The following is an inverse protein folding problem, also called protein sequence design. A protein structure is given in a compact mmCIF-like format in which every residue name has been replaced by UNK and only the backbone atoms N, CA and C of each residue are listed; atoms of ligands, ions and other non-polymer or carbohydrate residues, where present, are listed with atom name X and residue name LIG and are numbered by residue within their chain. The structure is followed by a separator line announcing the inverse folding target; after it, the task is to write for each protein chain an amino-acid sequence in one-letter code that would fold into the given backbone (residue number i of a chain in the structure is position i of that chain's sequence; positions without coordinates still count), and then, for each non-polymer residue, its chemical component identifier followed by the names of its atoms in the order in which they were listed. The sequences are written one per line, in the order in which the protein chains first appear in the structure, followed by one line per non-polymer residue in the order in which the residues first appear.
data_IF_274033271040
#
_entry.id   IF_274033271040
#
_cell.length_a   1.000
_cell.length_b   1.000
_cell.length_c   1.000
_cell.angle_alpha   90.00
_cell.angle_beta   90.00
_cell.angle_gamma   90.00
#
_symmetry.space_group_name_H-M   'P 1'
#
loop_
_entity.id
_entity.type
_entity.pdbx_description
1 polymer ?
2 non-polymer ?
3 non-polymer ?
4 non-polymer ?
5 non-polymer ?
6 water ?
#
# COMPACT_ATOMS: atom_id res chain seq x y z
N UNK A 1 -5.46 -17.88 -2.07
CA UNK A 1 -6.62 -17.53 -1.24
C UNK A 1 -6.63 -16.03 -0.97
N UNK A 2 -7.44 -15.64 -0.03
CA UNK A 2 -7.66 -14.24 0.40
C UNK A 2 -6.36 -13.60 0.83
N UNK A 3 -5.58 -14.21 1.76
CA UNK A 3 -4.32 -13.57 2.20
C UNK A 3 -3.40 -13.27 1.01
N UNK A 4 -3.19 -14.22 0.10
CA UNK A 4 -2.35 -14.05 -1.08
C UNK A 4 -2.92 -12.93 -1.96
N UNK A 5 -4.24 -12.87 -2.09
CA UNK A 5 -4.94 -11.82 -2.90
C UNK A 5 -4.61 -10.41 -2.31
N UNK A 6 -4.60 -10.30 -0.98
CA UNK A 6 -4.22 -9.01 -0.31
C UNK A 6 -2.80 -8.67 -0.81
N UNK A 7 -1.87 -9.62 -0.76
CA UNK A 7 -0.48 -9.37 -1.24
C UNK A 7 -0.46 -8.97 -2.70
N UNK A 8 -1.20 -9.68 -3.56
CA UNK A 8 -1.18 -9.37 -5.02
C UNK A 8 -1.67 -7.93 -5.22
N UNK A 9 -2.74 -7.54 -4.56
CA UNK A 9 -3.40 -6.26 -4.81
C UNK A 9 -2.43 -5.20 -4.26
N UNK A 10 -1.82 -5.46 -3.11
CA UNK A 10 -0.82 -4.51 -2.54
C UNK A 10 0.41 -4.35 -3.46
N UNK A 11 0.78 -5.39 -4.25
CA UNK A 11 1.92 -5.39 -5.22
C UNK A 11 1.75 -4.41 -6.37
N UNK A 12 0.52 -3.94 -6.62
CA UNK A 12 0.24 -2.93 -7.69
C UNK A 12 -1.01 -2.14 -7.29
N UNK A 13 -1.02 -1.61 -6.09
CA UNK A 13 -2.28 -1.17 -5.48
C UNK A 13 -2.84 0.05 -6.21
N UNK A 14 -2.01 1.10 -6.39
CA UNK A 14 -2.50 2.30 -7.13
C UNK A 14 -3.32 1.82 -8.32
N UNK A 15 -2.76 0.98 -9.18
CA UNK A 15 -3.44 0.58 -10.43
C UNK A 15 -4.71 -0.21 -10.10
N UNK A 16 -4.64 -1.24 -9.27
CA UNK A 16 -5.82 -2.10 -8.93
C UNK A 16 -6.93 -1.18 -8.39
N UNK A 17 -6.56 -0.26 -7.52
CA UNK A 17 -7.49 0.63 -6.82
C UNK A 17 -8.24 1.44 -7.88
N UNK A 18 -7.50 2.04 -8.82
CA UNK A 18 -8.13 2.84 -9.89
C UNK A 18 -9.06 1.99 -10.74
N UNK A 19 -8.58 0.82 -11.15
CA UNK A 19 -9.31 -0.04 -12.11
C UNK A 19 -10.60 -0.51 -11.43
N UNK A 20 -10.51 -0.88 -10.16
CA UNK A 20 -11.68 -1.39 -9.41
C UNK A 20 -12.67 -0.28 -9.15
N UNK A 21 -12.18 0.90 -8.74
CA UNK A 21 -13.08 2.02 -8.42
C UNK A 21 -13.79 2.42 -9.73
N UNK A 22 -13.05 2.43 -10.83
CA UNK A 22 -13.62 2.80 -12.17
C UNK A 22 -14.68 1.78 -12.55
N UNK A 23 -14.42 0.51 -12.33
CA UNK A 23 -15.41 -0.55 -12.59
C UNK A 23 -16.66 -0.26 -11.76
N UNK A 24 -16.51 0.13 -10.49
CA UNK A 24 -17.62 0.45 -9.59
C UNK A 24 -18.42 1.62 -10.15
N UNK A 25 -17.73 2.74 -10.43
CA UNK A 25 -18.45 3.95 -10.91
C UNK A 25 -19.10 3.69 -12.26
N UNK A 26 -18.52 2.93 -13.17
CA UNK A 26 -19.11 2.69 -14.52
C UNK A 26 -20.33 1.76 -14.36
N UNK A 27 -20.26 0.83 -13.43
CA UNK A 27 -21.29 -0.23 -13.28
C UNK A 27 -22.55 0.38 -12.63
N UNK A 28 -22.34 1.28 -11.71
CA UNK A 28 -23.36 2.02 -10.93
C UNK A 28 -23.16 3.53 -11.10
N UNK A 29 -23.55 4.08 -12.27
CA UNK A 29 -23.23 5.49 -12.55
C UNK A 29 -23.82 6.49 -11.53
N UNK A 30 -24.94 6.14 -10.88
CA UNK A 30 -25.58 7.02 -9.84
C UNK A 30 -24.66 7.20 -8.62
N UNK A 31 -23.72 6.28 -8.41
CA UNK A 31 -22.75 6.36 -7.30
C UNK A 31 -21.80 7.54 -7.50
N UNK A 32 -21.65 8.14 -8.69
CA UNK A 32 -20.90 9.40 -8.91
C UNK A 32 -21.55 10.57 -8.14
N UNK A 33 -22.80 10.47 -7.64
CA UNK A 33 -23.44 11.58 -6.88
C UNK A 33 -22.61 11.92 -5.64
N UNK A 34 -21.97 10.88 -5.09
CA UNK A 34 -21.09 10.98 -3.92
C UNK A 34 -19.77 11.58 -4.30
N UNK A 35 -19.48 11.70 -5.60
CA UNK A 35 -18.14 12.09 -6.09
C UNK A 35 -18.41 13.00 -7.26
N UNK A 36 -18.90 14.21 -6.98
CA UNK A 36 -19.34 15.08 -8.09
C UNK A 36 -18.11 15.67 -8.81
N UNK A 37 -16.89 15.57 -8.27
CA UNK A 37 -15.72 16.07 -9.02
C UNK A 37 -15.44 15.15 -10.22
N UNK A 38 -16.18 14.03 -10.32
CA UNK A 38 -15.81 12.94 -11.28
C UNK A 38 -16.83 12.87 -12.44
N UNK A 39 -17.89 13.66 -12.39
CA UNK A 39 -18.95 13.77 -13.43
C UNK A 39 -18.35 14.31 -14.73
N UNK A 40 -18.83 13.78 -15.89
CA UNK A 40 -18.46 14.19 -17.23
C UNK A 40 -17.01 13.91 -17.60
N UNK A 41 -16.39 12.88 -17.01
CA UNK A 41 -14.97 12.61 -17.34
C UNK A 41 -14.80 11.12 -17.62
N UNK A 42 -14.05 10.84 -18.69
CA UNK A 42 -13.59 9.51 -19.09
C UNK A 42 -12.67 8.93 -18.04
N UNK A 43 -12.48 7.63 -18.14
CA UNK A 43 -11.56 6.93 -17.21
C UNK A 43 -10.16 7.58 -17.23
N UNK A 44 -9.61 7.79 -18.42
CA UNK A 44 -8.26 8.35 -18.62
C UNK A 44 -8.21 9.74 -17.97
N UNK A 45 -9.24 10.56 -18.15
CA UNK A 45 -9.36 11.91 -17.49
C UNK A 45 -9.30 11.75 -15.98
N UNK A 46 -10.11 10.86 -15.38
CA UNK A 46 -10.10 10.63 -13.92
C UNK A 46 -8.70 10.20 -13.47
N UNK A 47 -7.97 9.32 -14.17
CA UNK A 47 -6.62 8.82 -13.83
C UNK A 47 -5.60 9.97 -13.91
N UNK A 48 -5.96 11.10 -14.52
CA UNK A 48 -5.12 12.34 -14.57
C UNK A 48 -5.39 13.27 -13.36
N UNK A 49 -6.52 13.10 -12.65
CA UNK A 49 -7.00 14.03 -11.58
C UNK A 49 -6.41 13.61 -10.22
N UNK A 50 -5.67 14.51 -9.54
CA UNK A 50 -4.80 14.18 -8.42
C UNK A 50 -5.65 13.55 -7.33
N UNK A 51 -6.83 14.05 -7.04
CA UNK A 51 -7.53 13.51 -5.86
C UNK A 51 -8.17 12.16 -6.24
N UNK A 52 -8.45 11.93 -7.51
CA UNK A 52 -8.95 10.57 -7.91
C UNK A 52 -7.89 9.54 -7.56
N UNK A 53 -6.66 9.75 -7.98
CA UNK A 53 -5.63 8.73 -7.69
C UNK A 53 -5.25 8.69 -6.22
N UNK A 54 -5.11 9.88 -5.58
CA UNK A 54 -4.77 10.03 -4.13
C UNK A 54 -5.84 9.34 -3.29
N UNK A 55 -7.09 9.78 -3.41
CA UNK A 55 -8.14 9.30 -2.49
C UNK A 55 -8.37 7.79 -2.79
N UNK A 56 -8.28 7.34 -4.06
CA UNK A 56 -8.66 5.93 -4.41
C UNK A 56 -7.59 5.01 -3.82
N UNK A 57 -6.35 5.46 -3.90
CA UNK A 57 -5.22 4.68 -3.32
C UNK A 57 -5.36 4.62 -1.79
N UNK A 58 -5.81 5.68 -1.14
CA UNK A 58 -5.98 5.69 0.33
C UNK A 58 -7.17 4.80 0.73
N UNK A 59 -8.25 4.78 -0.09
CA UNK A 59 -9.42 3.90 0.09
C UNK A 59 -8.89 2.46 0.12
N UNK A 60 -8.06 2.11 -0.85
CA UNK A 60 -7.68 0.66 -1.02
C UNK A 60 -6.55 0.29 -0.07
N UNK A 61 -5.68 1.25 0.29
CA UNK A 61 -4.73 1.09 1.41
C UNK A 61 -5.48 0.60 2.65
N UNK A 62 -6.53 1.31 3.09
CA UNK A 62 -7.33 0.97 4.26
C UNK A 62 -8.15 -0.32 4.07
N UNK A 63 -8.75 -0.51 2.91
CA UNK A 63 -9.54 -1.71 2.60
C UNK A 63 -8.60 -2.92 2.76
N UNK A 64 -7.38 -2.84 2.28
CA UNK A 64 -6.43 -3.98 2.46
C UNK A 64 -6.10 -4.17 3.93
N UNK A 65 -5.89 -3.13 4.75
CA UNK A 65 -5.66 -3.30 6.21
C UNK A 65 -6.85 -4.05 6.85
N UNK A 66 -8.07 -3.63 6.54
CA UNK A 66 -9.32 -4.21 7.09
C UNK A 66 -9.34 -5.70 6.69
N UNK A 67 -9.08 -6.00 5.42
CA UNK A 67 -9.04 -7.36 4.88
C UNK A 67 -8.00 -8.12 5.67
N UNK A 68 -6.81 -7.55 5.83
CA UNK A 68 -5.66 -8.21 6.49
C UNK A 68 -5.98 -8.58 7.95
N UNK A 69 -6.74 -7.74 8.65
CA UNK A 69 -7.02 -7.88 10.06
C UNK A 69 -8.26 -8.78 10.26
N UNK A 70 -8.98 -9.12 9.19
CA UNK A 70 -10.17 -10.02 9.25
C UNK A 70 -9.76 -11.41 9.76
N UNK A 71 -10.69 -12.11 10.35
CA UNK A 71 -10.60 -13.60 10.54
C UNK A 71 -11.64 -14.28 9.66
N UNK A 72 -11.23 -15.21 8.82
CA UNK A 72 -12.14 -15.92 7.88
C UNK A 72 -13.05 -14.91 7.15
N UNK A 73 -12.47 -13.83 6.67
CA UNK A 73 -13.15 -12.81 5.89
C UNK A 73 -14.20 -12.04 6.71
N UNK A 74 -14.06 -12.09 8.04
CA UNK A 74 -14.94 -11.33 8.96
C UNK A 74 -14.09 -10.19 9.51
N UNK A 75 -14.40 -8.90 9.19
CA UNK A 75 -13.60 -7.75 9.66
C UNK A 75 -13.82 -7.51 11.17
N UNK A 76 -12.83 -6.94 11.80
CA UNK A 76 -12.88 -6.44 13.18
C UNK A 76 -14.06 -5.47 13.36
N UNK A 77 -14.76 -5.61 14.49
CA UNK A 77 -15.78 -4.58 14.87
C UNK A 77 -15.17 -3.16 14.93
N UNK A 78 -13.93 -3.00 15.42
CA UNK A 78 -13.24 -1.67 15.42
C UNK A 78 -13.07 -1.12 14.02
N UNK A 79 -12.77 -1.97 13.01
CA UNK A 79 -12.67 -1.47 11.64
C UNK A 79 -14.04 -1.00 11.11
N UNK A 80 -15.12 -1.72 11.35
CA UNK A 80 -16.47 -1.36 10.88
C UNK A 80 -16.89 -0.02 11.55
N UNK A 81 -16.68 0.12 12.85
CA UNK A 81 -16.98 1.40 13.56
C UNK A 81 -16.20 2.53 12.86
N UNK A 82 -14.89 2.35 12.61
CA UNK A 82 -14.05 3.43 12.01
C UNK A 82 -14.70 3.87 10.69
N UNK A 83 -15.08 2.91 9.85
CA UNK A 83 -15.73 3.14 8.54
C UNK A 83 -17.10 3.83 8.74
N UNK A 84 -17.91 3.44 9.71
CA UNK A 84 -19.19 4.14 10.00
C UNK A 84 -18.91 5.60 10.43
N UNK A 85 -17.94 5.80 11.31
CA UNK A 85 -17.78 7.07 12.08
C UNK A 85 -17.04 8.12 11.27
N UNK A 86 -16.30 7.72 10.25
CA UNK A 86 -15.58 8.67 9.35
C UNK A 86 -16.50 9.79 8.84
N UNK A 87 -16.11 11.08 8.91
CA UNK A 87 -17.02 12.17 8.47
C UNK A 87 -17.25 12.11 6.94
N UNK A 88 -16.29 11.50 6.20
CA UNK A 88 -16.29 11.27 4.74
C UNK A 88 -17.51 10.45 4.34
N UNK A 89 -17.95 9.60 5.30
CA UNK A 89 -18.97 8.52 5.12
C UNK A 89 -20.31 8.86 5.78
N UNK A 90 -20.45 10.13 6.22
CA UNK A 90 -21.73 10.71 6.71
C UNK A 90 -22.88 10.39 5.76
N UNK A 91 -22.72 10.72 4.49
CA UNK A 91 -23.77 10.46 3.48
C UNK A 91 -24.30 9.03 3.44
N UNK A 92 -23.50 8.01 3.82
CA UNK A 92 -23.54 6.68 3.15
C UNK A 92 -24.45 5.64 3.82
N UNK A 93 -24.87 4.64 3.03
CA UNK A 93 -25.66 3.49 3.52
C UNK A 93 -24.92 2.21 3.12
N UNK A 94 -25.35 1.06 3.62
CA UNK A 94 -24.63 -0.21 3.36
C UNK A 94 -24.74 -0.56 1.87
N UNK A 95 -25.82 -0.12 1.17
CA UNK A 95 -26.01 -0.24 -0.29
C UNK A 95 -24.82 0.24 -1.10
N UNK A 96 -24.20 1.37 -0.74
CA UNK A 96 -22.96 1.95 -1.38
C UNK A 96 -21.83 0.92 -1.30
N UNK A 97 -21.62 0.33 -0.10
CA UNK A 97 -20.53 -0.67 0.12
C UNK A 97 -20.85 -1.97 -0.61
N UNK A 98 -22.11 -2.39 -0.54
CA UNK A 98 -22.54 -3.60 -1.28
C UNK A 98 -22.10 -3.42 -2.75
N UNK A 99 -22.42 -2.29 -3.38
CA UNK A 99 -22.18 -2.12 -4.85
C UNK A 99 -20.69 -2.10 -5.18
N UNK A 100 -19.93 -1.43 -4.33
CA UNK A 100 -18.44 -1.41 -4.42
C UNK A 100 -17.91 -2.85 -4.42
N UNK A 101 -18.39 -3.74 -3.55
CA UNK A 101 -17.89 -5.14 -3.50
C UNK A 101 -18.44 -5.97 -4.65
N UNK A 102 -19.65 -5.72 -5.11
CA UNK A 102 -20.15 -6.41 -6.34
C UNK A 102 -19.17 -6.13 -7.50
N UNK A 103 -18.78 -4.88 -7.68
CA UNK A 103 -17.89 -4.47 -8.73
C UNK A 103 -16.51 -5.11 -8.52
N UNK A 104 -15.94 -5.10 -7.31
CA UNK A 104 -14.64 -5.71 -7.00
C UNK A 104 -14.64 -7.23 -7.28
N UNK A 105 -15.72 -7.96 -6.97
CA UNK A 105 -15.79 -9.40 -7.24
C UNK A 105 -15.89 -9.62 -8.74
N UNK A 106 -16.74 -8.83 -9.41
CA UNK A 106 -16.89 -8.96 -10.89
C UNK A 106 -15.53 -8.71 -11.55
N UNK A 107 -14.80 -7.67 -11.14
CA UNK A 107 -13.49 -7.34 -11.71
C UNK A 107 -12.59 -8.57 -11.56
N UNK A 108 -12.57 -9.15 -10.37
CA UNK A 108 -11.73 -10.31 -10.02
C UNK A 108 -12.11 -11.46 -10.95
N UNK A 109 -13.43 -11.72 -11.11
CA UNK A 109 -13.90 -12.87 -11.93
C UNK A 109 -13.52 -12.67 -13.39
N UNK A 110 -13.44 -11.42 -13.89
CA UNK A 110 -13.12 -11.13 -15.32
C UNK A 110 -11.61 -11.02 -15.59
N UNK A 111 -10.80 -10.99 -14.55
CA UNK A 111 -9.35 -10.77 -14.65
C UNK A 111 -8.71 -12.08 -15.14
N UNK A 112 -7.52 -12.03 -15.69
CA UNK A 112 -6.91 -13.33 -16.06
C UNK A 112 -6.53 -14.18 -14.86
N UNK A 113 -6.75 -13.71 -13.63
CA UNK A 113 -5.90 -14.08 -12.45
C UNK A 113 -6.65 -14.92 -11.42
N UNK A 114 -5.89 -15.70 -10.65
CA UNK A 114 -6.41 -16.71 -9.70
C UNK A 114 -6.81 -16.05 -8.37
N UNK A 115 -7.52 -14.90 -8.40
CA UNK A 115 -8.08 -14.31 -7.15
C UNK A 115 -9.13 -15.28 -6.63
N UNK A 116 -9.28 -15.28 -5.32
CA UNK A 116 -10.26 -16.09 -4.56
C UNK A 116 -11.55 -15.26 -4.47
N UNK A 117 -12.30 -15.20 -5.56
CA UNK A 117 -13.39 -14.21 -5.70
C UNK A 117 -14.49 -14.57 -4.71
N UNK A 118 -14.61 -15.83 -4.32
CA UNK A 118 -15.62 -16.28 -3.33
C UNK A 118 -15.32 -15.61 -1.98
N UNK A 119 -14.05 -15.64 -1.56
CA UNK A 119 -13.61 -15.03 -0.28
C UNK A 119 -13.97 -13.55 -0.36
N UNK A 120 -13.65 -12.87 -1.48
CA UNK A 120 -13.93 -11.40 -1.57
C UNK A 120 -15.44 -11.15 -1.51
N UNK A 121 -16.26 -12.07 -2.04
CA UNK A 121 -17.72 -11.83 -1.99
C UNK A 121 -18.17 -11.96 -0.55
N UNK A 122 -17.67 -12.97 0.17
CA UNK A 122 -18.01 -13.11 1.60
C UNK A 122 -17.50 -11.88 2.35
N UNK A 123 -16.28 -11.43 2.10
CA UNK A 123 -15.72 -10.28 2.84
C UNK A 123 -16.66 -9.11 2.64
N UNK A 124 -17.09 -8.88 1.41
CA UNK A 124 -18.05 -7.77 1.15
C UNK A 124 -19.32 -7.89 1.95
N UNK A 125 -19.96 -9.07 1.92
CA UNK A 125 -21.18 -9.29 2.75
C UNK A 125 -20.89 -9.03 4.22
N UNK A 126 -19.79 -9.60 4.70
CA UNK A 126 -19.43 -9.62 6.14
C UNK A 126 -19.12 -8.22 6.59
N UNK A 127 -18.56 -7.45 5.67
CA UNK A 127 -18.28 -6.02 5.94
C UNK A 127 -19.61 -5.24 5.99
N UNK A 128 -20.50 -5.47 5.05
CA UNK A 128 -21.85 -4.82 5.09
C UNK A 128 -22.59 -5.21 6.38
N UNK A 129 -22.58 -6.47 6.81
CA UNK A 129 -23.18 -6.95 8.09
C UNK A 129 -22.61 -6.14 9.26
N UNK A 130 -21.27 -5.96 9.26
CA UNK A 130 -20.50 -5.35 10.35
C UNK A 130 -20.84 -3.84 10.36
N UNK A 131 -20.93 -3.26 9.19
CA UNK A 131 -21.29 -1.81 9.00
C UNK A 131 -22.73 -1.62 9.51
N UNK A 132 -23.66 -2.56 9.23
CA UNK A 132 -25.06 -2.51 9.79
C UNK A 132 -24.99 -2.57 11.32
N UNK A 133 -24.18 -3.48 11.89
CA UNK A 133 -24.22 -3.66 13.36
C UNK A 133 -23.50 -2.49 14.03
N UNK A 134 -22.57 -1.82 13.34
CA UNK A 134 -21.93 -0.58 13.84
C UNK A 134 -22.79 0.69 13.70
N UNK A 135 -23.96 0.61 13.05
CA UNK A 135 -25.05 1.60 13.03
C UNK A 135 -25.20 2.31 11.70
N UNK A 136 -24.51 1.88 10.63
CA UNK A 136 -24.78 2.44 9.30
C UNK A 136 -26.18 1.99 8.84
N UNK A 137 -26.94 2.95 8.29
CA UNK A 137 -28.29 2.67 7.73
C UNK A 137 -28.24 1.86 6.42
N UNK B 1 3.72 1.33 18.49
CA UNK B 1 4.90 0.46 18.37
C UNK B 1 5.06 0.05 16.92
N UNK B 2 5.90 -0.93 16.68
CA UNK B 2 6.26 -1.36 15.32
C UNK B 2 5.06 -1.76 14.47
N UNK B 3 4.12 -2.52 15.04
CA UNK B 3 2.98 -2.99 14.26
C UNK B 3 2.08 -1.83 13.86
N UNK B 4 1.85 -0.90 14.81
CA UNK B 4 1.06 0.31 14.44
C UNK B 4 1.81 1.08 13.35
N UNK B 5 3.14 1.19 13.44
CA UNK B 5 4.00 1.91 12.46
C UNK B 5 3.80 1.33 11.04
N UNK B 6 3.71 0.02 11.00
CA UNK B 6 3.36 -0.68 9.73
C UNK B 6 2.01 -0.16 9.21
N UNK B 7 0.96 -0.10 10.02
CA UNK B 7 -0.40 0.43 9.68
C UNK B 7 -0.31 1.87 9.21
N UNK B 8 0.39 2.69 9.97
CA UNK B 8 0.53 4.14 9.67
C UNK B 8 1.13 4.29 8.28
N UNK B 9 2.24 3.62 8.02
CA UNK B 9 2.99 3.75 6.74
C UNK B 9 2.12 3.20 5.61
N UNK B 10 1.51 2.02 5.78
CA UNK B 10 0.60 1.44 4.75
C UNK B 10 -0.57 2.39 4.45
N UNK B 11 -1.07 3.10 5.45
CA UNK B 11 -2.24 3.97 5.26
C UNK B 11 -2.00 5.00 4.20
N UNK B 12 -0.76 5.49 4.13
CA UNK B 12 -0.40 6.49 3.07
C UNK B 12 0.93 6.12 2.43
N UNK B 13 0.99 4.89 1.92
CA UNK B 13 2.27 4.27 1.61
C UNK B 13 2.97 5.04 0.48
N UNK B 14 2.25 5.44 -0.59
CA UNK B 14 2.83 6.25 -1.72
C UNK B 14 3.53 7.50 -1.13
N UNK B 15 2.92 8.18 -0.18
CA UNK B 15 3.41 9.47 0.36
C UNK B 15 4.76 9.23 1.07
N UNK B 16 4.71 8.41 2.09
CA UNK B 16 5.83 8.01 2.97
C UNK B 16 6.97 7.41 2.14
N UNK B 17 6.66 6.50 1.19
CA UNK B 17 7.65 5.82 0.37
C UNK B 17 8.47 6.87 -0.39
N UNK B 18 7.81 7.87 -0.98
CA UNK B 18 8.50 8.89 -1.75
C UNK B 18 9.37 9.71 -0.82
N UNK B 19 8.79 10.16 0.31
CA UNK B 19 9.48 11.10 1.22
C UNK B 19 10.70 10.40 1.78
N UNK B 20 10.54 9.14 2.24
CA UNK B 20 11.71 8.42 2.84
C UNK B 20 12.79 8.15 1.78
N UNK B 21 12.44 7.66 0.58
CA UNK B 21 13.42 7.43 -0.52
C UNK B 21 14.17 8.71 -0.88
N UNK B 22 13.46 9.81 -0.93
CA UNK B 22 14.08 11.11 -1.27
C UNK B 22 15.09 11.41 -0.16
N UNK B 23 14.73 11.18 1.11
CA UNK B 23 15.58 11.51 2.28
C UNK B 23 16.87 10.68 2.13
N UNK B 24 16.68 9.43 1.73
CA UNK B 24 17.80 8.48 1.46
C UNK B 24 18.65 8.99 0.30
N UNK B 25 18.06 9.39 -0.84
CA UNK B 25 18.91 9.71 -2.03
C UNK B 25 19.68 11.00 -1.77
N UNK B 26 19.04 11.92 -1.05
CA UNK B 26 19.60 13.26 -0.74
C UNK B 26 20.69 13.11 0.34
N UNK B 27 20.52 12.19 1.31
CA UNK B 27 21.54 11.92 2.36
C UNK B 27 22.77 11.20 1.79
N UNK B 28 22.61 10.34 0.78
CA UNK B 28 23.64 9.46 0.16
C UNK B 28 23.60 9.60 -1.35
N UNK B 29 24.04 10.77 -1.86
CA UNK B 29 23.94 11.02 -3.30
C UNK B 29 24.59 9.98 -4.22
N UNK B 30 25.65 9.29 -3.75
CA UNK B 30 26.22 8.15 -4.54
C UNK B 30 25.19 7.05 -4.75
N UNK B 31 24.19 6.87 -3.89
CA UNK B 31 23.12 5.87 -4.11
C UNK B 31 22.31 6.17 -5.39
N UNK B 32 22.35 7.38 -5.97
CA UNK B 32 21.50 7.70 -7.16
C UNK B 32 22.01 6.99 -8.42
N UNK B 33 23.30 6.65 -8.45
CA UNK B 33 24.02 5.81 -9.43
C UNK B 33 23.28 4.50 -9.73
N UNK B 34 22.66 3.93 -8.69
CA UNK B 34 21.82 2.72 -8.80
C UNK B 34 20.62 3.09 -9.69
N UNK B 35 20.25 4.39 -9.77
CA UNK B 35 19.00 4.82 -10.43
C UNK B 35 19.31 5.93 -11.45
N UNK B 36 19.97 5.53 -12.55
CA UNK B 36 20.49 6.44 -13.60
C UNK B 36 19.41 7.41 -14.12
N UNK B 37 18.14 6.97 -14.07
CA UNK B 37 16.96 7.73 -14.58
C UNK B 37 16.66 8.93 -13.66
N UNK B 38 17.17 8.91 -12.41
CA UNK B 38 16.85 9.91 -11.37
C UNK B 38 17.95 10.98 -11.27
N UNK B 39 19.07 10.81 -11.97
CA UNK B 39 20.22 11.79 -11.85
C UNK B 39 19.85 13.14 -12.49
N UNK B 40 20.33 14.23 -11.86
CA UNK B 40 20.12 15.62 -12.33
C UNK B 40 18.68 16.07 -12.22
N UNK B 41 17.92 15.52 -11.29
CA UNK B 41 16.50 15.81 -11.11
C UNK B 41 16.28 16.17 -9.65
N UNK B 42 15.46 17.20 -9.41
CA UNK B 42 15.09 17.63 -8.04
C UNK B 42 14.03 16.67 -7.53
N UNK B 43 13.66 16.86 -6.28
CA UNK B 43 12.60 16.01 -5.67
C UNK B 43 11.28 16.17 -6.43
N UNK B 44 10.88 17.38 -6.90
CA UNK B 44 9.60 17.53 -7.65
C UNK B 44 9.75 17.00 -9.09
N UNK B 45 10.94 17.05 -9.71
CA UNK B 45 11.13 16.39 -11.04
C UNK B 45 10.84 14.92 -10.80
N UNK B 46 11.41 14.34 -9.76
CA UNK B 46 11.20 12.89 -9.51
C UNK B 46 9.74 12.58 -9.20
N UNK B 47 9.08 13.36 -8.34
CA UNK B 47 7.68 13.10 -7.95
C UNK B 47 6.73 13.19 -9.15
N UNK B 48 7.21 13.73 -10.28
CA UNK B 48 6.47 13.89 -11.55
C UNK B 48 6.66 12.70 -12.52
N UNK B 49 7.46 11.70 -12.14
CA UNK B 49 7.89 10.62 -13.07
C UNK B 49 7.10 9.37 -12.71
N UNK B 50 6.35 8.75 -13.64
CA UNK B 50 5.41 7.67 -13.23
C UNK B 50 6.18 6.62 -12.42
N UNK B 51 7.34 6.18 -12.91
CA UNK B 51 8.02 4.98 -12.35
C UNK B 51 8.70 5.34 -11.04
N UNK B 52 8.91 6.62 -10.76
CA UNK B 52 9.43 7.03 -9.45
C UNK B 52 8.39 6.66 -8.39
N UNK B 53 7.19 7.22 -8.44
CA UNK B 53 6.15 6.89 -7.46
C UNK B 53 5.84 5.36 -7.46
N UNK B 54 5.74 4.75 -8.65
CA UNK B 54 5.46 3.29 -8.83
C UNK B 54 6.57 2.47 -8.17
N UNK B 55 7.82 2.69 -8.54
CA UNK B 55 8.87 1.76 -8.07
C UNK B 55 9.09 2.04 -6.56
N UNK B 56 9.00 3.27 -6.05
CA UNK B 56 9.24 3.56 -4.62
C UNK B 56 8.11 2.94 -3.80
N UNK B 57 6.88 3.09 -4.29
CA UNK B 57 5.76 2.51 -3.51
C UNK B 57 6.01 0.99 -3.45
N UNK B 58 6.42 0.33 -4.52
CA UNK B 58 6.57 -1.16 -4.57
C UNK B 58 7.75 -1.65 -3.73
N UNK B 59 8.82 -0.85 -3.58
CA UNK B 59 9.90 -1.11 -2.58
C UNK B 59 9.28 -1.13 -1.18
N UNK B 60 8.50 -0.09 -0.85
CA UNK B 60 8.04 0.13 0.55
C UNK B 60 6.95 -0.90 0.83
N UNK B 61 6.20 -1.33 -0.16
CA UNK B 61 5.17 -2.40 0.06
C UNK B 61 5.91 -3.67 0.52
N UNK B 62 6.91 -4.10 -0.29
CA UNK B 62 7.74 -5.25 0.07
C UNK B 62 8.41 -5.06 1.44
N UNK B 63 8.96 -3.87 1.75
CA UNK B 63 9.55 -3.67 3.09
C UNK B 63 8.52 -3.91 4.18
N UNK B 64 7.29 -3.42 4.01
CA UNK B 64 6.17 -3.57 4.98
C UNK B 64 5.81 -5.08 5.12
N UNK B 65 5.83 -5.83 4.04
CA UNK B 65 5.50 -7.28 4.01
C UNK B 65 6.55 -7.95 4.90
N UNK B 66 7.83 -7.62 4.71
CA UNK B 66 8.97 -8.22 5.47
C UNK B 66 8.84 -7.78 6.92
N UNK B 67 8.45 -6.50 7.18
CA UNK B 67 8.35 -5.94 8.54
C UNK B 67 7.24 -6.70 9.30
N UNK B 68 6.11 -6.91 8.64
CA UNK B 68 4.90 -7.56 9.19
C UNK B 68 5.19 -9.00 9.57
N UNK B 69 6.03 -9.67 8.80
CA UNK B 69 6.33 -11.13 8.90
C UNK B 69 7.41 -11.34 9.96
N UNK B 70 8.14 -10.28 10.29
CA UNK B 70 9.20 -10.33 11.29
C UNK B 70 8.65 -10.69 12.69
N UNK B 71 9.48 -11.37 13.47
CA UNK B 71 9.21 -11.65 14.87
C UNK B 71 10.18 -10.83 15.74
N UNK B 72 9.69 -9.96 16.61
CA UNK B 72 10.60 -9.13 17.44
C UNK B 72 11.61 -8.33 16.54
N UNK B 73 11.17 -7.76 15.41
CA UNK B 73 11.99 -6.93 14.47
C UNK B 73 13.11 -7.77 13.85
N UNK B 74 12.93 -9.09 13.84
CA UNK B 74 13.87 -10.01 13.14
C UNK B 74 13.15 -10.55 11.94
N UNK B 75 13.62 -10.21 10.72
CA UNK B 75 12.99 -10.65 9.51
C UNK B 75 13.21 -12.13 9.26
N UNK B 76 12.25 -12.71 8.59
CA UNK B 76 12.39 -14.13 8.12
C UNK B 76 13.60 -14.27 7.21
N UNK B 77 14.40 -15.32 7.44
CA UNK B 77 15.47 -15.66 6.47
C UNK B 77 14.92 -15.84 5.05
N UNK B 78 13.76 -16.40 4.88
CA UNK B 78 13.19 -16.56 3.52
C UNK B 78 13.03 -15.18 2.88
N UNK B 79 12.58 -14.18 3.67
CA UNK B 79 12.35 -12.84 3.09
C UNK B 79 13.70 -12.21 2.69
N UNK B 80 14.73 -12.30 3.55
CA UNK B 80 16.09 -11.83 3.27
C UNK B 80 16.59 -12.47 1.97
N UNK B 81 16.35 -13.76 1.82
CA UNK B 81 16.79 -14.53 0.63
C UNK B 81 16.10 -14.06 -0.67
N UNK B 82 14.83 -13.66 -0.56
CA UNK B 82 14.09 -13.00 -1.68
C UNK B 82 14.84 -11.74 -2.14
N UNK B 83 15.14 -10.82 -1.23
CA UNK B 83 15.81 -9.54 -1.55
C UNK B 83 17.24 -9.81 -2.07
N UNK B 84 17.90 -10.84 -1.58
CA UNK B 84 19.23 -11.15 -2.19
C UNK B 84 19.08 -11.58 -3.66
N UNK B 85 18.08 -12.40 -3.97
CA UNK B 85 18.00 -13.16 -5.26
C UNK B 85 17.07 -12.44 -6.26
N UNK B 86 16.63 -11.22 -5.91
CA UNK B 86 16.04 -10.27 -6.89
C UNK B 86 17.09 -9.83 -7.91
N UNK B 87 16.78 -10.06 -9.20
CA UNK B 87 17.52 -9.53 -10.39
C UNK B 87 17.97 -8.09 -10.15
N UNK B 88 17.01 -7.23 -9.85
CA UNK B 88 17.22 -5.76 -9.67
C UNK B 88 18.18 -5.48 -8.51
N UNK B 89 18.50 -6.48 -7.68
CA UNK B 89 19.42 -6.27 -6.54
C UNK B 89 20.80 -6.90 -6.85
N UNK B 90 21.11 -7.19 -8.11
CA UNK B 90 22.36 -7.91 -8.50
C UNK B 90 23.59 -7.11 -8.07
N UNK B 91 23.60 -5.80 -8.32
CA UNK B 91 24.76 -4.94 -7.98
C UNK B 91 25.05 -4.90 -6.48
N UNK B 92 24.02 -5.07 -5.65
CA UNK B 92 23.93 -4.49 -4.27
C UNK B 92 24.83 -5.17 -3.23
N UNK B 93 25.22 -4.37 -2.23
CA UNK B 93 25.80 -4.91 -0.98
C UNK B 93 24.91 -4.46 0.18
N UNK B 94 25.11 -5.05 1.34
CA UNK B 94 24.22 -4.76 2.50
C UNK B 94 24.36 -3.25 2.84
N UNK B 95 25.45 -2.57 2.44
CA UNK B 95 25.67 -1.13 2.78
C UNK B 95 24.60 -0.23 2.17
N UNK B 96 24.07 -0.63 1.02
CA UNK B 96 22.97 0.05 0.28
C UNK B 96 21.72 0.03 1.18
N UNK B 97 21.41 -1.13 1.78
CA UNK B 97 20.29 -1.28 2.73
C UNK B 97 20.57 -0.57 4.06
N UNK B 98 21.81 -0.59 4.59
CA UNK B 98 22.10 0.01 5.91
C UNK B 98 21.87 1.51 5.82
N UNK B 99 22.26 2.03 4.66
CA UNK B 99 22.06 3.50 4.42
C UNK B 99 20.57 3.85 4.28
N UNK B 100 19.79 3.03 3.60
CA UNK B 100 18.33 3.27 3.54
C UNK B 100 17.69 3.30 4.91
N UNK B 101 17.99 2.29 5.75
CA UNK B 101 17.42 2.27 7.11
C UNK B 101 17.97 3.43 7.94
N UNK B 102 19.22 3.87 7.79
CA UNK B 102 19.71 5.08 8.52
C UNK B 102 18.83 6.26 8.17
N UNK B 103 18.58 6.46 6.90
CA UNK B 103 17.70 7.55 6.41
C UNK B 103 16.26 7.37 6.95
N UNK B 104 15.69 6.14 6.90
CA UNK B 104 14.33 5.90 7.42
C UNK B 104 14.21 6.28 8.91
N UNK B 105 15.17 5.86 9.73
CA UNK B 105 15.15 6.11 11.19
C UNK B 105 15.27 7.62 11.41
N UNK B 106 16.15 8.27 10.66
CA UNK B 106 16.34 9.75 10.79
C UNK B 106 15.04 10.46 10.42
N UNK B 107 14.37 10.02 9.37
CA UNK B 107 13.06 10.60 8.92
C UNK B 107 12.03 10.47 10.05
N UNK B 108 12.00 9.31 10.69
CA UNK B 108 10.98 8.99 11.73
C UNK B 108 11.22 9.90 12.95
N UNK B 109 12.47 10.04 13.36
CA UNK B 109 12.88 10.84 14.56
C UNK B 109 12.54 12.31 14.34
N UNK B 110 12.65 12.78 13.11
CA UNK B 110 12.45 14.21 12.71
C UNK B 110 10.99 14.49 12.43
N UNK B 111 10.16 13.46 12.28
CA UNK B 111 8.74 13.63 11.90
C UNK B 111 7.95 14.13 13.10
N UNK B 112 6.78 14.69 12.92
CA UNK B 112 6.02 15.04 14.15
C UNK B 112 5.60 13.85 15.04
N UNK B 113 5.90 12.61 14.65
CA UNK B 113 4.95 11.49 14.87
C UNK B 113 5.55 10.46 15.81
N UNK B 114 4.68 9.66 16.46
CA UNK B 114 5.08 8.72 17.53
C UNK B 114 5.56 7.39 16.92
N UNK B 115 6.33 7.44 15.83
CA UNK B 115 7.05 6.24 15.35
C UNK B 115 7.91 5.64 16.43
N UNK B 116 8.03 4.31 16.40
CA UNK B 116 8.88 3.52 17.33
C UNK B 116 10.22 3.45 16.65
N UNK B 117 10.97 4.57 16.64
CA UNK B 117 12.18 4.63 15.78
C UNK B 117 13.19 3.58 16.26
N UNK B 118 13.20 3.27 17.54
CA UNK B 118 14.18 2.29 18.09
C UNK B 118 13.92 0.91 17.47
N UNK B 119 12.66 0.54 17.33
CA UNK B 119 12.23 -0.70 16.61
C UNK B 119 12.67 -0.74 15.13
N UNK B 120 12.48 0.31 14.33
CA UNK B 120 12.95 0.39 12.92
C UNK B 120 14.48 0.33 12.86
N UNK B 121 15.16 0.90 13.87
CA UNK B 121 16.63 0.87 13.81
C UNK B 121 17.11 -0.57 13.98
N UNK B 122 16.50 -1.27 14.93
CA UNK B 122 16.79 -2.71 15.18
C UNK B 122 16.41 -3.54 13.94
N UNK B 123 15.24 -3.27 13.38
CA UNK B 123 14.74 -4.00 12.20
C UNK B 123 15.78 -3.84 11.08
N UNK B 124 16.27 -2.60 10.85
CA UNK B 124 17.28 -2.40 9.79
C UNK B 124 18.58 -3.19 10.04
N UNK B 125 19.10 -3.15 11.26
CA UNK B 125 20.30 -3.91 11.69
C UNK B 125 20.07 -5.40 11.48
N UNK B 126 18.91 -5.88 11.87
CA UNK B 126 18.58 -7.31 11.72
C UNK B 126 18.29 -7.65 10.27
N UNK B 127 17.72 -6.75 9.46
CA UNK B 127 17.64 -7.06 8.00
C UNK B 127 19.04 -7.11 7.37
N UNK B 128 19.96 -6.20 7.67
CA UNK B 128 21.30 -6.21 7.05
C UNK B 128 21.99 -7.53 7.45
N UNK B 129 21.84 -7.89 8.69
CA UNK B 129 22.41 -9.17 9.19
C UNK B 129 21.88 -10.29 8.28
N UNK B 130 20.56 -10.38 8.19
CA UNK B 130 19.82 -11.44 7.47
C UNK B 130 20.20 -11.41 6.02
N UNK B 131 20.31 -10.23 5.39
CA UNK B 131 20.85 -10.19 4.02
C UNK B 131 22.24 -10.86 3.88
N UNK B 132 23.19 -10.61 4.77
CA UNK B 132 24.52 -11.26 4.81
C UNK B 132 24.34 -12.77 4.91
N UNK B 133 23.56 -13.20 5.91
CA UNK B 133 23.35 -14.63 6.23
C UNK B 133 22.76 -15.30 4.96
N UNK B 134 21.96 -14.58 4.18
CA UNK B 134 21.32 -15.09 2.92
C UNK B 134 22.19 -14.87 1.67
N UNK B 135 23.41 -14.33 1.75
CA UNK B 135 24.42 -14.41 0.71
C UNK B 135 24.78 -13.09 0.09
N UNK B 136 24.28 -11.99 0.65
CA UNK B 136 24.66 -10.65 0.15
C UNK B 136 26.07 -10.25 0.64
N UNK B 137 26.87 -9.66 -0.27
CA UNK B 137 28.23 -9.14 -0.01
C UNK B 137 28.09 -7.88 0.87
#
# INVERSE_FOLDING_TARGET
GFKQDIATLRGDLRTYAQDIFLAFLNKYPDEKRNFKNYVGKSDQELKSMAKFGDHTEKVFNLMMEVADRATDCVPLASDASTLVQMKQHSGLTTGNFEKLFVALVEYMRASGQSFDSQSWDRFGKNLVSALSSAGMK
GFKQDIATLRGDLRTYAQDIFLAFLNKYPDEKRNFKNYVGKSDQELKSMAKFGDHTEKVFNLMMEVADRATDCVPLASDASTLVQMKQHSGLTTGNFEKLFVALVEYMRASGQSFDSQSWDRFGKNLVSALSSAGMK
#
